data_IF_181053376089
#
_entry.id   IF_181053376089
#
_cell.length_a   1.000
_cell.length_b   1.000
_cell.length_c   1.000
_cell.angle_alpha   90.00
_cell.angle_beta   90.00
_cell.angle_gamma   90.00
#
_symmetry.space_group_name_H-M   'P 1'
#
loop_
_entity.id
_entity.type
_entity.pdbx_description
1 polymer ?
#
# COMPACT_ATOMS: atom_id res chain seq x y z
N UNK A 1 7.28 -11.99 10.11
CA UNK A 1 6.12 -10.73 10.26
C UNK A 1 5.31 -10.78 9.20
N UNK A 2 4.53 -9.89 8.83
CA UNK A 2 3.55 -9.73 7.88
C UNK A 2 3.65 -8.51 6.69
N UNK A 3 3.59 -8.62 5.51
CA UNK A 3 3.47 -7.41 5.45
C UNK A 3 2.36 -7.51 4.11
N UNK A 4 2.00 -6.66 3.79
CA UNK A 4 0.07 -6.37 3.03
C UNK A 4 1.00 -5.11 1.58
N UNK A 5 0.96 -5.87 0.61
CA UNK A 5 1.47 -4.42 -0.79
C UNK A 5 0.34 -4.52 -1.88
N UNK A 6 -0.26 -3.56 -1.98
CA UNK A 6 -0.87 -3.30 -3.42
C UNK A 6 -0.48 -2.86 -4.71
N UNK A 7 1.04 -2.82 -4.80
CA UNK A 7 1.44 -2.09 -6.18
C UNK A 7 1.98 -2.75 -6.65
N UNK A 8 3.55 -1.97 -7.16
CA UNK A 8 4.02 -3.14 -8.06
C UNK A 8 5.07 -4.06 -7.57
N UNK A 9 4.61 -4.08 -6.08
CA UNK A 9 5.34 -5.34 -5.55
C UNK A 9 4.74 -6.51 -5.28
N UNK A 10 3.41 -6.72 -6.14
CA UNK A 10 2.37 -7.56 -5.89
C UNK A 10 2.84 -8.54 -7.13
N UNK A 11 2.39 -9.79 -7.04
CA UNK A 11 2.92 -11.26 -8.01
C UNK A 11 2.73 -10.54 -9.72
N UNK A 12 3.57 -10.73 -10.53
CA UNK A 12 3.09 -10.40 -12.22
C UNK A 12 3.97 -9.36 -12.20
N UNK A 13 4.59 -8.22 -11.33
CA UNK A 13 4.69 -7.12 -11.57
C UNK A 13 6.40 -6.92 -11.25
N UNK A 14 7.38 -5.95 -11.87
CA UNK A 14 8.99 -6.41 -12.21
C UNK A 14 9.46 -6.18 -10.68
N UNK A 15 8.72 -5.31 -9.91
CA UNK A 15 9.47 -5.38 -8.23
C UNK A 15 9.05 -6.74 -7.50
N UNK A 16 8.31 -7.60 -7.89
CA UNK A 16 8.01 -8.76 -6.84
C UNK A 16 8.98 -9.36 -6.65
N UNK A 17 10.31 -9.63 -7.22
CA UNK A 17 11.85 -9.85 -6.86
C UNK A 17 11.91 -9.35 -5.44
N UNK A 18 11.89 -8.48 -4.94
CA UNK A 18 12.03 -8.05 -3.49
C UNK A 18 11.34 -8.97 -2.51
N UNK A 19 10.59 -10.11 -3.24
CA UNK A 19 9.77 -10.93 -2.23
C UNK A 19 9.85 -12.64 -2.57
N UNK A 20 10.71 -12.62 -3.85
CA UNK A 20 11.01 -14.00 -4.64
C UNK A 20 11.03 -15.26 -2.88
N UNK A 21 12.15 -14.80 -1.79
CA UNK A 21 12.05 -15.51 -0.73
C UNK A 21 11.21 -15.26 0.45
N UNK A 22 10.15 -14.31 0.21
CA UNK A 22 8.84 -14.49 1.02
C UNK A 22 7.97 -15.37 0.72
N UNK A 23 7.21 -15.76 1.75
CA UNK A 23 6.52 -16.88 1.85
C UNK A 23 4.83 -16.14 1.38
N UNK A 24 4.28 -16.31 0.21
CA UNK A 24 2.71 -15.91 -0.11
C UNK A 24 1.89 -16.19 0.63
N UNK A 25 0.83 -15.57 1.37
CA UNK A 25 -0.31 -16.19 2.24
C UNK A 25 -1.27 -16.08 1.01
N UNK A 26 -1.89 -15.02 1.03
CA UNK A 26 -3.19 -14.72 -0.06
C UNK A 26 -3.52 -13.65 -0.42
N UNK A 27 -4.68 -13.30 -1.56
CA UNK A 27 -5.15 -11.84 -1.88
C UNK A 27 -5.95 -11.71 -0.80
N UNK A 28 -5.91 -10.29 -0.30
CA UNK A 28 -6.79 -9.53 0.74
C UNK A 28 -7.12 -8.19 0.40
N UNK A 29 -8.16 -7.65 1.95
CA UNK A 29 -7.89 -6.27 1.35
C UNK A 29 -7.78 -5.51 2.81
N UNK A 30 -7.52 -4.59 2.37
CA UNK A 30 -7.40 -3.76 3.85
C UNK A 30 -9.06 -3.79 5.16
N UNK A 31 -9.06 -4.03 6.51
CA UNK A 31 -10.34 -3.74 7.02
C UNK A 31 -11.12 -2.15 6.70
N UNK A 32 -10.57 -1.59 6.79
CA UNK A 32 -10.39 0.10 6.65
C UNK A 32 -10.41 0.60 5.56
N UNK A 33 -11.02 1.28 4.71
CA UNK A 33 -11.23 2.57 3.71
C UNK A 33 -9.89 3.69 3.27
N UNK A 34 -9.35 3.15 2.26
CA UNK A 34 -8.53 4.44 2.29
C UNK A 34 -8.52 5.34 0.85
N UNK A 35 -7.94 6.56 0.51
CA UNK A 35 -7.47 6.75 -0.60
C UNK A 35 -6.05 6.21 -1.37
N UNK A 36 -6.87 5.50 -2.61
CA UNK A 36 -5.66 5.17 -3.37
C UNK A 36 -5.60 6.39 -4.65
N UNK A 37 -4.15 6.51 -4.89
CA UNK A 37 -3.72 7.35 -5.89
C UNK A 37 -2.92 6.70 -7.08
N UNK A 38 -2.95 7.38 -8.46
CA UNK A 38 -2.09 6.72 -9.73
C UNK A 38 -0.81 7.49 -9.71
N UNK A 39 0.46 7.05 -9.24
CA UNK A 39 1.29 7.84 -9.33
C UNK A 39 2.00 8.33 -11.03
N UNK A 40 1.17 7.43 -12.00
CA UNK A 40 1.86 7.13 -13.09
C UNK A 40 2.08 5.30 -13.02
N UNK A 41 3.97 5.50 -12.74
CA UNK A 41 4.15 3.74 -12.74
C UNK A 41 3.80 2.79 -11.28
N UNK A 42 3.23 3.56 -9.97
CA UNK A 42 2.76 2.80 -8.84
C UNK A 42 1.65 3.64 -8.49
N UNK A 43 0.83 2.96 -7.46
CA UNK A 43 -0.06 3.57 -6.78
C UNK A 43 0.54 4.23 -5.39
N UNK A 44 -0.18 4.74 -4.69
CA UNK A 44 0.03 5.37 -3.23
C UNK A 44 -1.08 5.01 -2.50
N UNK A 45 -1.09 4.77 -1.32
CA UNK A 45 -2.74 5.24 -0.10
C UNK A 45 -2.16 5.90 0.52
N UNK A 46 -3.08 6.87 0.42
CA UNK A 46 -2.77 7.74 1.70
C UNK A 46 -3.77 7.52 3.14
N UNK A 47 -2.78 8.08 4.11
CA UNK A 47 -3.19 8.03 5.49
C UNK A 47 -4.28 9.06 6.33
N UNK A 48 -5.49 8.97 6.15
CA UNK A 48 -6.52 9.96 6.04
C UNK A 48 -7.10 10.14 7.74
N UNK A 49 -6.20 9.99 8.85
CA UNK A 49 -5.89 10.04 10.25
C UNK A 49 -5.39 11.54 10.07
N UNK A 50 -4.97 12.36 9.30
CA UNK A 50 -4.45 13.82 9.25
C UNK A 50 -5.66 14.79 8.99
N UNK A 51 -6.34 15.75 9.76
CA UNK A 51 -7.26 16.66 8.95
C UNK A 51 -6.80 17.10 8.15
N UNK A 52 -5.41 17.06 7.20
CA UNK A 52 -5.22 17.45 5.93
C UNK A 52 -6.24 17.22 4.71
N UNK A 53 -6.55 15.95 5.26
CA UNK A 53 -7.13 15.21 3.63
C UNK A 53 -9.03 15.48 4.50
N UNK A 54 -9.71 15.88 5.11
CA UNK A 54 -10.96 15.58 5.72
C UNK A 54 -11.58 16.70 4.05
N UNK A 55 -11.35 17.04 3.42
CA UNK A 55 -11.90 17.98 2.54
C UNK A 55 -11.50 17.92 1.31
N UNK A 56 -10.72 16.08 0.77
CA UNK A 56 -10.34 15.87 -0.47
C UNK A 56 -11.63 15.57 -1.02
N UNK A 57 -12.86 15.01 -0.69
CA UNK A 57 -14.26 14.70 -1.07
C UNK A 57 -14.08 13.67 -2.16
N UNK A 58 -13.36 12.77 -2.13
CA UNK A 58 -13.00 11.65 -2.54
C UNK A 58 -13.04 10.28 -2.11
N UNK A 59 -13.52 9.47 -3.44
CA UNK A 59 -13.17 8.15 -3.32
C UNK A 59 -12.80 7.79 -2.01
N UNK A 60 -12.99 6.76 -0.67
CA UNK A 60 -12.43 6.30 -0.46
C UNK A 60 -13.02 4.90 -0.51
N UNK A 61 -12.20 4.10 -0.49
CA UNK A 61 -12.24 2.41 -0.66
C UNK A 61 -10.96 1.48 0.10
N UNK A 62 -11.83 0.13 -0.02
CA UNK A 62 -10.90 -0.64 1.01
C UNK A 62 -9.71 -1.70 0.08
N UNK A 63 -8.92 -1.83 0.62
CA UNK A 63 -7.20 -1.83 -0.64
C UNK A 63 -6.88 -3.48 -0.65
N UNK A 64 -7.12 -3.45 -1.78
CA UNK A 64 -6.94 -4.73 -2.38
C UNK A 64 -5.50 -5.20 -2.63
N UNK A 65 -5.06 -6.37 -2.26
CA UNK A 65 -3.59 -6.51 -2.34
C UNK A 65 -2.97 -7.96 -2.13
N UNK A 66 -1.94 -8.15 -1.34
CA UNK A 66 -1.45 -9.54 -1.18
C UNK A 66 -1.05 -9.86 -0.18
N UNK A 67 -1.01 -10.83 0.46
CA UNK A 67 -0.84 -11.17 1.94
C UNK A 67 1.25 -11.71 2.22
N UNK A 68 1.74 -11.01 2.67
CA UNK A 68 3.26 -12.06 2.82
C UNK A 68 3.65 -12.10 4.32
N UNK A 69 4.50 -13.40 3.91
CA UNK A 69 5.05 -13.46 5.19
C UNK A 69 6.48 -13.02 5.04
N UNK A 70 7.43 -12.11 5.85
CA UNK A 70 8.21 -11.68 5.54
C UNK A 70 9.70 -12.08 6.69
N UNK A 71 11.22 -11.90 6.57
CA UNK A 71 12.35 -11.84 7.76
C UNK A 71 12.26 -10.40 7.96
N UNK A 72 13.52 -10.02 8.85
CA UNK A 72 13.87 -8.42 9.34
C UNK A 72 14.44 -8.43 8.00
N UNK A 73 15.25 -8.96 7.43
CA UNK A 73 16.26 -8.97 6.32
C UNK A 73 15.12 -8.11 4.67
N UNK A 74 14.10 -8.78 4.33
CA UNK A 74 13.34 -8.80 3.51
C UNK A 74 12.61 -7.28 3.82
N UNK A 75 12.08 -7.05 5.01
CA UNK A 75 11.63 -6.14 5.33
C UNK A 75 12.14 -4.25 5.40
N UNK A 76 13.56 -4.41 5.92
CA UNK A 76 14.78 -3.89 5.78
C UNK A 76 14.90 -3.15 4.56
N UNK A 77 14.78 -4.14 3.22
CA UNK A 77 15.11 -4.01 1.89
C UNK A 77 13.88 -2.94 1.22
N UNK A 78 12.88 -3.56 1.80
CA UNK A 78 11.70 -2.93 1.29
C UNK A 78 11.56 -1.53 1.99
N UNK A 79 11.71 -1.42 3.20
CA UNK A 79 12.20 0.14 3.71
C UNK A 79 12.99 0.71 2.38
N UNK A 80 14.09 0.83 2.57
CA UNK A 80 15.12 1.30 1.61
C UNK A 80 14.55 1.05 0.19
N UNK A 81 13.69 0.49 -0.39
CA UNK A 81 13.13 0.61 -2.00
C UNK A 81 12.02 1.78 -2.00
N UNK A 82 11.30 1.36 -0.83
CA UNK A 82 10.26 2.32 -0.81
C UNK A 82 10.76 3.69 -0.16
N UNK A 83 11.66 3.90 0.34
CA UNK A 83 11.99 5.38 0.23
C UNK A 83 12.54 6.33 -1.12
N UNK A 84 12.21 7.48 -0.86
CA UNK A 84 12.26 8.45 0.03
C UNK A 84 10.23 8.55 0.19
N UNK A 85 9.78 7.31 -0.75
CA UNK A 85 8.04 8.18 -0.58
C UNK A 85 7.58 7.84 -0.12
N UNK A 86 7.44 6.21 0.67
CA UNK A 86 6.58 5.68 1.43
C UNK A 86 6.83 5.62 3.17
N UNK A 87 6.35 5.68 3.99
CA UNK A 87 6.74 5.06 4.95
C UNK A 87 5.53 3.59 5.31
N UNK A 88 5.79 3.34 6.14
CA UNK A 88 4.69 2.10 7.00
C UNK A 88 4.12 2.02 7.48
N UNK A 89 3.32 1.66 8.82
CA UNK A 89 2.30 1.80 9.94
C UNK A 89 1.65 0.08 9.75
N UNK A 90 1.20 -0.37 10.97
CA UNK A 90 0.59 -1.59 11.04
C UNK A 90 -0.87 -1.11 10.28
N UNK A 91 -1.82 -2.50 9.72
CA UNK A 91 -2.96 -2.23 9.07
C UNK A 91 -3.73 -3.38 9.62
N UNK A 92 -4.82 -3.44 9.79
CA UNK A 92 -5.66 -4.69 10.10
C UNK A 92 -6.11 -5.21 8.48
N UNK A 93 -5.93 -6.11 8.51
CA UNK A 93 -7.04 -7.06 6.91
C UNK A 93 -7.59 -7.36 7.15
N UNK A 94 -8.87 -7.67 6.28
CA UNK A 94 -10.25 -8.18 6.42
C UNK A 94 -10.41 -9.88 6.96
N UNK A 95 -9.21 -10.65 6.65
CA UNK A 95 -8.56 -11.61 7.21
C UNK A 95 -8.44 -11.62 8.77
N UNK A 96 -8.43 -11.21 9.37
CA UNK A 96 -8.69 -10.95 10.62
C UNK A 96 -6.16 -10.67 10.72
N UNK A 97 -5.55 -10.76 10.24
CA UNK A 97 -3.95 -10.13 10.39
C UNK A 97 -3.26 -8.63 9.96
N UNK A 98 -2.83 -8.49 10.78
CA UNK A 98 -2.08 -7.15 10.92
C UNK A 98 -0.92 -7.55 10.26
N UNK A 99 -0.69 -6.45 9.46
CA UNK A 99 0.33 -6.41 8.53
C UNK A 99 1.07 -5.40 8.48
N UNK A 100 2.38 -4.55 7.84
CA UNK A 100 2.65 -3.77 7.59
C UNK A 100 2.18 -3.50 6.45
N UNK A 101 1.94 -2.18 6.05
CA UNK A 101 1.84 -1.19 4.77
C UNK A 101 2.39 -0.03 4.57
N UNK A 102 2.67 -0.06 3.30
CA UNK A 102 2.93 1.43 2.90
C UNK A 102 2.52 2.58 2.74
N UNK A 103 2.43 3.90 3.10
CA UNK A 103 1.59 4.94 3.00
C UNK A 103 2.22 6.04 2.51
N UNK A 104 1.71 6.27 1.20
CA UNK A 104 2.56 7.43 0.87
C UNK A 104 2.69 8.94 1.90
N UNK A 105 4.00 9.57 1.70
CA UNK A 105 4.04 10.38 1.95
C UNK A 105 3.38 11.83 2.03
N UNK A 106 2.72 12.25 2.23
CA UNK A 106 1.97 13.84 1.98
C UNK A 106 2.61 14.60 1.10
N UNK A 107 4.06 15.24 1.24
CA UNK A 107 4.99 15.62 0.03
C UNK A 107 4.98 15.20 -1.07
N UNK A 108 4.72 13.82 -1.67
CA UNK A 108 4.89 13.67 -2.49
C UNK A 108 3.59 13.30 -3.45
N UNK A 109 2.20 13.90 -2.35
CA UNK A 109 1.01 13.48 -3.12
C UNK A 109 0.83 15.33 -3.36
N UNK A 110 0.36 15.09 -4.60
CA UNK A 110 -0.28 16.34 -5.69
C UNK A 110 -1.48 16.13 -5.72
N UNK A 111 -2.13 17.36 -5.57
CA UNK A 111 -4.35 17.16 -5.51
C UNK A 111 -4.49 17.56 -7.80
N UNK A 112 -4.26 16.45 -8.34
CA UNK A 112 -4.60 16.33 -9.07
C UNK A 112 -5.65 15.08 -9.33
N UNK A 113 -6.88 15.48 -9.05
CA UNK A 113 -7.85 14.26 -9.01
C UNK A 113 -8.38 13.07 -10.19
N UNK A 114 -7.63 13.67 -11.24
CA UNK A 114 -7.67 13.10 -12.50
C UNK A 114 -6.68 11.55 -12.34
N UNK A 115 -5.96 11.35 -10.75
CA UNK A 115 -5.48 10.37 -10.58
C UNK A 115 -6.22 9.58 -9.76
N UNK A 116 -6.44 9.57 -9.12
CA UNK A 116 -7.92 8.46 -7.73
C UNK A 116 -7.83 7.40 -8.37
N UNK A 117 -7.64 6.14 -7.75
CA UNK A 117 -8.33 4.95 -8.05
C UNK A 117 -9.46 4.66 -7.04
N UNK A 118 -10.66 4.80 -7.10
CA UNK A 118 -12.17 4.66 -6.74
C UNK A 118 -12.29 3.30 -5.77
N UNK A 119 -11.61 2.31 -6.83
CA UNK A 119 -12.20 0.68 -6.92
C UNK A 119 -11.09 0.18 -5.40
N UNK A 120 -9.90 1.21 -5.25
CA UNK A 120 -9.24 0.20 -3.69
C UNK A 120 -7.62 -1.04 -4.55
N UNK A 121 -8.41 -1.19 -6.10
CA UNK A 121 -7.48 -1.79 -6.40
C UNK A 121 -6.51 -1.05 -8.07
N UNK A 122 -5.15 -1.54 -7.74
CA UNK A 122 -4.10 -1.26 -8.32
C UNK A 122 -4.32 -2.12 -9.11
N UNK A 123 -4.20 -2.58 -10.68
CA UNK A 123 -4.23 -3.39 -11.65
C UNK A 123 -3.04 -5.02 -11.54
#
# INVERSE_FOLDING_TARGET
MYVFVYGTLKRGFINNWLLTESYYICPTRTNEEYLMVNLNYFPGVLELENDEYIDLGEPKSKISGELYKVDNRTISTLDKFEEPFFYRKRTYLENGVEAWMYFLKNEYYNDDSNRKIENGFWR
#
